data_IF_767615961438
#
_entry.id   IF_767615961438
#
_cell.length_a   1.000
_cell.length_b   1.000
_cell.length_c   1.000
_cell.angle_alpha   90.00
_cell.angle_beta   90.00
_cell.angle_gamma   90.00
#
_symmetry.space_group_name_H-M   'P 1'
#
loop_
_entity.id
_entity.type
_entity.pdbx_description
1 polymer ?
#
# COMPACT_ATOMS: atom_id res chain seq x y z
N UNK A 1 13.23 1.03 -19.98
CA UNK A 1 11.92 0.88 -20.09
C UNK A 1 11.18 -0.33 -19.86
N UNK A 2 11.21 -1.60 -19.34
CA UNK A 2 11.47 -2.46 -19.10
C UNK A 2 11.63 -2.88 -17.22
N UNK A 3 12.21 -2.05 -16.60
CA UNK A 3 12.59 -1.94 -15.12
C UNK A 3 11.73 -0.58 -14.84
N UNK A 4 10.99 0.18 -15.66
CA UNK A 4 9.99 1.23 -15.15
C UNK A 4 8.86 0.65 -15.36
N UNK A 5 8.37 -0.28 -16.25
CA UNK A 5 7.17 -0.99 -16.51
C UNK A 5 7.18 -1.83 -15.35
N UNK A 6 8.35 -2.90 -14.50
CA UNK A 6 8.08 -3.60 -13.47
C UNK A 6 8.43 -2.80 -12.13
N UNK A 7 8.29 -1.67 -11.97
CA UNK A 7 8.37 -0.46 -11.22
C UNK A 7 7.27 -0.48 -10.60
N UNK A 8 6.38 0.10 -12.03
CA UNK A 8 4.62 -0.19 -11.96
C UNK A 8 3.90 -0.69 -11.72
N UNK A 9 4.38 -1.81 -12.07
CA UNK A 9 3.64 -3.38 -11.45
C UNK A 9 3.40 -3.50 -9.98
N UNK A 10 4.72 -3.86 -9.57
CA UNK A 10 5.10 -3.51 -8.36
C UNK A 10 4.30 -2.93 -7.43
N UNK A 11 4.31 -1.07 -7.96
CA UNK A 11 3.97 -0.23 -6.84
C UNK A 11 2.14 -0.62 -6.98
N UNK A 12 1.44 -0.78 -8.31
CA UNK A 12 0.44 -1.09 -8.27
C UNK A 12 -0.08 -2.32 -7.50
N UNK A 13 0.44 -3.70 -7.25
CA UNK A 13 0.50 -4.26 -6.52
C UNK A 13 0.10 -4.03 -5.24
N UNK A 14 1.82 -3.10 -4.39
CA UNK A 14 1.88 -2.95 -3.33
C UNK A 14 0.65 -1.50 -3.05
N UNK A 15 0.23 -1.11 -3.82
CA UNK A 15 -1.19 -0.10 -3.95
C UNK A 15 -2.30 -0.95 -2.85
N UNK A 16 -2.55 -1.33 -3.80
CA UNK A 16 -3.70 -2.76 -3.58
C UNK A 16 -3.59 -3.30 -2.56
N UNK A 17 -2.97 -3.73 -2.34
CA UNK A 17 -2.42 -4.62 -0.71
C UNK A 17 -2.54 -4.15 0.43
N UNK A 18 -1.88 -2.81 0.11
CA UNK A 18 -1.98 -1.45 1.52
C UNK A 18 -3.19 -1.49 1.66
N UNK A 19 -4.42 -0.98 0.30
CA UNK A 19 -5.60 -0.22 0.34
C UNK A 19 -6.68 -1.56 1.43
N UNK A 20 -6.43 -3.01 0.68
CA UNK A 20 -6.90 -3.87 1.47
C UNK A 20 -6.93 -4.33 2.85
N UNK A 21 -5.80 -3.83 2.96
CA UNK A 21 -5.06 -4.39 5.02
C UNK A 21 -5.21 -2.89 6.09
N UNK A 22 -5.42 -1.61 4.92
CA UNK A 22 -5.90 -0.54 5.29
C UNK A 22 -7.86 -0.71 5.75
N UNK A 23 -7.96 -1.07 5.04
CA UNK A 23 -9.82 -0.88 4.80
C UNK A 23 -10.13 -2.27 6.28
N UNK A 24 -9.13 -3.74 5.88
CA UNK A 24 -9.58 -4.46 6.99
C UNK A 24 -9.01 -3.99 8.22
N UNK A 25 -7.92 -3.23 8.56
CA UNK A 25 -7.60 -2.77 9.79
C UNK A 25 -8.80 -1.57 10.54
N UNK A 26 -9.70 -0.66 9.75
CA UNK A 26 -11.19 -0.57 9.54
C UNK A 26 -11.80 -0.95 10.30
N UNK A 27 -12.30 -2.05 9.81
CA UNK A 27 -13.29 -3.00 10.12
C UNK A 27 -13.19 -4.02 10.95
N UNK A 28 -11.98 -4.46 11.61
CA UNK A 28 -11.49 -5.29 12.77
C UNK A 28 -11.08 -4.00 13.81
N UNK A 29 -12.38 -3.36 14.04
CA UNK A 29 -11.93 -2.44 15.22
C UNK A 29 -12.29 -2.96 16.37
N UNK A 30 -12.67 -3.56 16.96
CA UNK A 30 -12.73 -4.15 18.25
C UNK A 30 -11.59 -4.88 19.06
N UNK A 31 -11.10 -5.03 18.04
CA UNK A 31 -9.35 -6.05 18.28
C UNK A 31 -8.37 -4.95 18.14
N UNK A 32 -7.82 -4.12 19.30
CA UNK A 32 -6.51 -2.96 19.46
C UNK A 32 -5.34 -4.09 18.63
N UNK A 33 -5.40 -5.60 19.23
CA UNK A 33 -3.86 -6.09 18.45
C UNK A 33 -4.06 -6.51 16.87
N UNK A 34 -4.97 -6.48 16.81
CA UNK A 34 -5.35 -6.41 15.17
C UNK A 34 -4.88 -5.31 14.04
N UNK A 35 -5.72 -4.61 14.88
CA UNK A 35 -5.49 -3.54 14.61
C UNK A 35 -4.44 -2.51 14.30
N UNK A 36 -3.31 -2.75 15.47
CA UNK A 36 -1.93 -2.54 15.74
C UNK A 36 -1.09 -2.97 14.77
N UNK A 37 -1.78 -4.56 14.48
CA UNK A 37 -0.65 -5.42 13.65
C UNK A 37 -0.97 -5.26 11.79
N UNK A 38 -2.37 -4.52 11.75
CA UNK A 38 -2.83 -3.87 10.42
C UNK A 38 -1.78 -2.61 10.48
N UNK A 39 -2.39 -1.60 10.97
CA UNK A 39 -1.45 -0.11 11.02
C UNK A 39 -0.24 -0.42 10.53
N UNK A 40 0.69 -1.21 11.70
CA UNK A 40 2.12 -1.55 11.44
C UNK A 40 2.89 -1.88 9.47
N UNK A 41 1.71 -3.17 9.09
CA UNK A 41 1.84 -3.13 8.42
C UNK A 41 1.61 -2.64 6.91
N UNK A 42 0.51 -1.21 7.05
CA UNK A 42 0.17 -0.16 5.93
C UNK A 42 1.69 0.81 6.08
N UNK A 43 2.55 1.05 7.67
CA UNK A 43 3.73 1.92 8.04
C UNK A 43 4.48 1.35 7.31
N UNK A 44 5.00 0.06 7.13
CA UNK A 44 5.92 -0.82 6.52
C UNK A 44 5.63 -1.16 4.93
N UNK A 45 4.24 -0.76 4.37
CA UNK A 45 4.29 -0.32 2.93
C UNK A 45 4.86 1.19 2.91
N UNK A 46 3.94 2.00 3.54
CA UNK A 46 4.84 3.25 3.46
C UNK A 46 6.20 3.69 3.46
N UNK A 47 6.92 3.30 4.22
CA UNK A 47 8.55 3.21 3.88
C UNK A 47 9.34 2.56 2.87
N UNK A 48 8.45 1.08 2.16
CA UNK A 48 8.80 1.08 0.68
C UNK A 48 8.39 1.54 -0.46
N UNK A 49 7.17 2.53 -0.50
CA UNK A 49 6.91 3.37 -1.65
C UNK A 49 7.68 4.72 -1.05
N UNK A 50 8.28 5.06 -0.24
CA UNK A 50 8.73 6.41 -0.38
C UNK A 50 10.55 5.98 -0.89
N UNK A 51 10.64 4.73 -0.60
CA UNK A 51 12.12 4.18 -0.99
C UNK A 51 12.12 3.87 -2.71
N UNK A 52 11.34 3.74 -3.45
CA UNK A 52 10.79 3.38 -4.47
C UNK A 52 10.17 4.99 -4.97
N UNK A 53 9.93 6.06 -4.23
CA UNK A 53 9.65 7.44 -4.95
C UNK A 53 10.70 7.98 -4.91
N UNK A 54 12.13 7.96 -3.92
CA UNK A 54 13.65 8.54 -4.21
C UNK A 54 14.44 7.52 -5.20
N UNK A 55 14.30 6.48 -5.61
CA UNK A 55 14.77 5.49 -6.54
C UNK A 55 14.38 6.79 -8.18
N UNK A 56 12.73 6.16 -8.05
CA UNK A 56 12.47 6.95 -9.23
C UNK A 56 12.94 8.65 -9.54
N UNK A 57 12.97 9.53 -8.25
CA UNK A 57 12.79 10.27 -8.13
C UNK A 57 14.31 11.04 -8.87
N UNK A 58 15.44 9.87 -8.33
CA UNK A 58 16.92 9.79 -9.04
C UNK A 58 17.50 9.71 -10.29
N UNK A 59 16.27 8.47 -10.94
CA UNK A 59 16.46 8.60 -12.38
C UNK A 59 15.90 9.46 -13.16
N UNK A 60 15.06 10.14 -12.98
CA UNK A 60 13.81 11.73 -13.01
C UNK A 60 14.98 12.72 -13.39
N UNK A 61 15.71 12.48 -12.16
CA UNK A 61 16.71 14.49 -12.35
C UNK A 61 18.21 13.79 -13.48
N UNK A 62 18.48 12.35 -13.37
CA UNK A 62 19.20 11.83 -14.41
C UNK A 62 19.18 10.76 -15.30
N UNK A 63 18.06 11.45 -15.92
CA UNK A 63 17.51 10.52 -16.85
C UNK A 63 18.27 10.75 -18.16
N UNK A 64 18.96 11.24 -18.87
CA UNK A 64 19.68 11.15 -20.11
C UNK A 64 21.50 10.43 -19.87
N UNK A 65 21.94 10.55 -18.39
CA UNK A 65 22.86 9.24 -18.07
C UNK A 65 22.22 7.82 -17.65
N UNK A 66 21.22 7.87 -17.32
CA UNK A 66 20.55 6.32 -17.16
C UNK A 66 19.81 5.94 -18.56
N UNK A 67 19.32 7.03 -19.42
CA UNK A 67 19.05 6.26 -20.58
C UNK A 67 20.20 5.62 -21.63
N UNK A 68 21.31 6.81 -21.43
CA UNK A 68 22.56 6.01 -22.48
C UNK A 68 23.06 4.93 -22.08
N UNK A 69 23.22 4.61 -20.90
CA UNK A 69 23.42 3.43 -20.49
C UNK A 69 22.38 2.48 -20.26
N UNK A 70 21.44 2.16 -20.08
CA UNK A 70 20.78 1.67 -20.21
C UNK A 70 20.53 1.38 -21.64
N UNK A 71 20.79 1.91 -22.65
CA UNK A 71 21.00 1.96 -24.28
C UNK A 71 21.91 1.03 -24.77
N UNK A 72 23.08 1.37 -23.77
CA UNK A 72 24.32 0.75 -24.42
C UNK A 72 24.45 -1.11 -23.76
N UNK A 73 23.69 -1.40 -22.42
CA UNK A 73 23.67 -2.40 -21.97
C UNK A 73 22.17 -3.07 -22.52
N UNK A 74 21.78 -2.73 -23.18
CA UNK A 74 19.96 -3.48 -23.38
C UNK A 74 20.55 -4.16 -24.52
N UNK A 75 19.75 -5.27 -24.67
CA UNK A 75 19.77 -6.48 -26.00
C UNK A 75 19.74 -5.99 -27.26
N UNK A 76 19.95 -6.60 -28.44
CA UNK A 76 19.72 -6.10 -29.77
C UNK A 76 17.89 -6.38 -30.05
N UNK A 77 17.52 -6.94 -29.38
CA UNK A 77 15.92 -7.47 -29.58
C UNK A 77 15.10 -6.28 -28.79
N UNK A 78 15.56 -5.62 -28.10
CA UNK A 78 15.20 -4.29 -27.29
C UNK A 78 15.66 -2.90 -27.79
N UNK A 79 16.45 -2.77 -28.69
CA UNK A 79 17.05 -1.90 -29.02
C UNK A 79 16.62 -2.04 -30.78
N UNK A 80 16.49 -3.06 -30.90
CA UNK A 80 15.58 -3.03 -32.49
C UNK A 80 13.78 -2.79 -31.99
N UNK A 81 13.40 -3.14 -31.27
CA UNK A 81 12.08 -3.06 -30.81
C UNK A 81 12.00 -0.93 -30.71
N UNK A 82 12.87 -0.51 -29.89
CA UNK A 82 12.91 0.81 -29.60
C UNK A 82 13.52 1.76 -31.15
N UNK A 83 13.80 1.17 -31.70
CA UNK A 83 14.37 2.00 -33.46
C UNK A 83 12.89 1.46 -34.09
N UNK A 84 12.42 0.71 -33.91
CA UNK A 84 11.31 0.33 -35.06
C UNK A 84 9.88 1.16 -34.05
N UNK A 85 9.62 1.53 -32.60
CA UNK A 85 9.20 2.24 -32.33
C UNK A 85 9.02 3.45 -32.61
N UNK A 86 10.21 4.19 -32.15
CA UNK A 86 10.29 5.80 -32.43
C UNK A 86 11.05 5.86 -33.65
N UNK A 87 10.95 5.37 -34.62
CA UNK A 87 11.31 5.46 -36.37
C UNK A 87 12.98 6.12 -36.31
N UNK A 88 13.84 5.32 -35.29
CA UNK A 88 14.99 6.06 -35.21
C UNK A 88 16.12 5.12 -35.59
N UNK A 89 17.73 5.56 -35.29
CA UNK A 89 19.00 4.33 -35.60
C UNK A 89 19.84 4.92 -34.85
N UNK A 90 20.27 3.94 -33.97
CA UNK A 90 21.23 3.98 -33.03
C UNK A 90 20.71 5.47 -32.02
N UNK A 91 21.73 5.48 -30.89
CA UNK A 91 21.25 6.12 -29.79
C UNK A 91 21.42 7.93 -29.70
N UNK A 92 22.91 8.00 -29.59
CA UNK A 92 23.40 9.44 -30.29
C UNK A 92 23.42 9.92 -31.18
N UNK A 93 23.59 9.04 -32.72
CA UNK A 93 23.85 9.10 -33.70
C UNK A 93 23.84 7.08 -34.22
N UNK A 94 23.41 7.01 -35.60
CA UNK A 94 23.59 6.19 -36.40
C UNK A 94 24.43 5.04 -36.13
N UNK A 95 25.52 4.88 -35.89
CA UNK A 95 26.99 4.24 -35.26
C UNK A 95 26.86 4.02 -33.63
N UNK A 96 25.99 4.25 -33.44
CA UNK A 96 25.72 4.04 -31.46
C UNK A 96 25.07 3.29 -30.94
N UNK A 97 25.84 1.84 -31.30
CA UNK A 97 25.07 1.00 -30.64
C UNK A 97 24.14 0.18 -31.41
N UNK A 98 23.40 0.30 -32.92
CA UNK A 98 22.82 0.39 -33.55
C UNK A 98 22.61 -0.78 -33.70
N UNK A 99 20.75 -1.28 -34.15
CA UNK A 99 20.57 -2.59 -34.37
C UNK A 99 19.89 -2.51 -36.22
N UNK A 100 20.97 -3.45 -36.71
CA UNK A 100 20.34 -2.89 -38.31
C UNK A 100 19.08 -3.86 -38.59
N UNK A 101 18.53 -3.01 -39.14
CA UNK A 101 17.01 -2.83 -39.93
C UNK A 101 16.67 -2.27 -41.32
N UNK A 102 15.95 -2.51 -41.94
CA UNK A 102 15.64 -1.99 -43.26
C UNK A 102 15.71 -0.39 -43.32
N UNK A 103 15.60 0.20 -41.64
CA UNK A 103 15.41 1.75 -41.95
C UNK A 103 16.94 2.02 -41.38
N UNK A 104 17.61 1.32 -40.71
CA UNK A 104 18.84 1.96 -39.63
C UNK A 104 20.12 0.71 -40.44
N UNK A 105 20.59 1.71 -41.24
CA UNK A 105 22.07 1.01 -42.07
C UNK A 105 23.12 1.68 -41.40
N UNK A 106 23.61 1.25 -40.66
CA UNK A 106 24.78 2.29 -39.66
C UNK A 106 26.22 2.66 -40.50
N UNK A 107 26.50 2.00 -41.69
CA UNK A 107 27.67 2.49 -42.13
C UNK A 107 26.94 3.80 -43.49
N UNK A 108 25.25 4.21 -43.50
CA UNK A 108 25.16 4.93 -44.38
C UNK A 108 24.15 6.32 -43.52
N UNK A 109 24.88 7.25 -43.31
CA UNK A 109 24.55 8.34 -42.17
C UNK A 109 23.68 9.24 -43.10
N UNK A 110 23.55 9.48 -44.22
CA UNK A 110 22.54 9.90 -45.05
C UNK A 110 21.43 9.43 -45.22
N UNK A 111 21.13 8.20 -45.53
CA UNK A 111 20.11 7.27 -45.94
C UNK A 111 19.55 6.70 -44.09
N UNK A 112 19.86 7.09 -43.03
CA UNK A 112 19.59 6.57 -41.91
C UNK A 112 18.81 6.96 -41.23
N UNK A 113 17.94 6.34 -40.49
CA UNK A 113 16.94 7.27 -39.72
C UNK A 113 17.71 8.22 -38.15
N UNK A 114 16.95 9.59 -38.04
CA UNK A 114 17.28 10.20 -36.65
C UNK A 114 17.93 9.40 -35.54
N UNK A 115 18.31 9.92 -34.58
CA UNK A 115 18.72 9.75 -33.68
C UNK A 115 17.60 9.30 -32.12
N UNK A 116 17.52 8.17 -31.52
CA UNK A 116 16.80 7.63 -30.77
C UNK A 116 16.48 8.77 -29.75
N UNK A 117 17.55 9.04 -29.33
CA UNK A 117 17.82 9.99 -27.95
C UNK A 117 16.60 11.18 -27.87
N UNK A 118 16.41 12.19 -28.77
CA UNK A 118 15.36 12.69 -28.44
C UNK A 118 13.71 12.32 -28.37
N UNK A 119 13.55 11.66 -28.90
CA UNK A 119 12.35 10.74 -29.11
C UNK A 119 11.85 10.03 -27.74
N UNK A 120 13.07 9.58 -27.30
CA UNK A 120 13.10 8.30 -26.17
C UNK A 120 13.15 9.31 -24.81
N UNK A 121 13.69 10.49 -25.06
CA UNK A 121 13.93 11.27 -24.02
C UNK A 121 13.32 12.39 -23.43
N UNK A 122 12.37 12.69 -24.13
CA UNK A 122 10.31 13.00 -24.64
C UNK A 122 9.50 12.17 -23.66
N UNK A 123 9.83 10.83 -24.10
CA UNK A 123 8.72 9.88 -24.07
C UNK A 123 9.15 9.42 -22.48
N UNK A 124 10.31 9.31 -21.97
CA UNK A 124 10.29 8.78 -20.72
C UNK A 124 10.36 10.20 -19.82
N UNK A 125 10.66 11.08 -19.78
CA UNK A 125 10.45 12.43 -19.23
C UNK A 125 8.86 12.83 -18.94
N UNK A 126 7.87 12.13 -20.20
CA UNK A 126 6.73 12.31 -20.01
C UNK A 126 5.86 11.28 -19.10
N UNK A 127 6.24 9.96 -19.46
CA UNK A 127 5.96 8.56 -18.75
C UNK A 127 6.39 8.79 -17.03
N UNK A 128 7.64 9.16 -16.76
CA UNK A 128 8.22 9.24 -15.33
C UNK A 128 7.38 10.22 -14.32
N UNK A 129 6.97 11.68 -15.44
CA UNK A 129 6.13 12.31 -15.11
C UNK A 129 4.88 12.11 -14.40
N UNK A 130 4.16 11.36 -15.22
CA UNK A 130 2.74 10.72 -14.69
C UNK A 130 2.88 9.94 -13.42
N UNK A 131 4.33 8.92 -13.67
CA UNK A 131 4.18 7.81 -12.33
C UNK A 131 4.68 8.89 -11.33
N UNK A 132 5.25 10.14 -11.06
CA UNK A 132 5.61 10.63 -9.89
C UNK A 132 4.36 11.45 -9.47
N UNK A 133 3.26 11.92 -10.47
CA UNK A 133 2.40 12.53 -9.69
C UNK A 133 1.17 11.23 -9.21
N UNK A 134 1.41 10.13 -9.48
CA UNK A 134 0.58 9.28 -9.07
C UNK A 134 0.98 8.25 -7.50
N UNK A 135 2.80 8.17 -7.57
CA UNK A 135 3.52 7.96 -6.51
C UNK A 135 3.22 9.19 -5.50
N UNK A 136 3.02 10.13 -5.55
CA UNK A 136 3.33 11.57 -4.65
C UNK A 136 1.40 11.64 -4.08
N UNK A 137 0.50 11.65 -4.95
CA UNK A 137 -0.73 11.98 -4.30
C UNK A 137 -1.10 10.43 -3.44
N UNK A 138 -0.64 9.24 -3.78
CA UNK A 138 -0.82 8.28 -3.05
C UNK A 138 0.14 8.22 -1.82
N UNK A 139 1.08 8.34 -1.77
CA UNK A 139 1.68 9.33 -0.31
C UNK A 139 1.43 9.91 0.52
N UNK A 140 0.35 10.79 -0.11
CA UNK A 140 -0.28 12.02 0.80
C UNK A 140 -1.61 11.30 1.52
N UNK A 141 -2.13 10.61 0.62
CA UNK A 141 -3.65 9.53 1.34
C UNK A 141 -2.91 8.80 2.24
N UNK A 142 -2.09 7.73 1.87
CA UNK A 142 -1.68 6.77 2.66
C UNK A 142 -0.90 7.55 4.10
N UNK A 143 -0.73 8.65 4.14
CA UNK A 143 -0.11 9.44 5.56
C UNK A 143 -1.81 10.07 6.04
N UNK A 144 -2.13 10.30 5.41
CA UNK A 144 -3.66 10.97 5.81
C UNK A 144 -4.57 9.68 6.40
N UNK A 145 -4.94 8.65 6.07
CA UNK A 145 -4.71 7.45 6.19
C UNK A 145 -4.35 6.55 8.08
N UNK A 146 -2.99 7.30 8.07
CA UNK A 146 -2.03 6.88 9.13
C UNK A 146 -2.46 7.81 10.16
N UNK A 147 -2.20 9.10 9.71
CA UNK A 147 -2.81 10.17 11.06
C UNK A 147 -4.04 9.75 11.24
N UNK A 148 -5.57 8.92 10.44
CA UNK A 148 -6.65 9.05 11.26
C UNK A 148 -6.66 7.71 11.96
N UNK A 149 -5.91 6.21 11.54
CA UNK A 149 -5.71 5.43 12.17
C UNK A 149 -4.91 5.25 13.71
N UNK A 150 -3.88 6.46 13.68
CA UNK A 150 -3.26 6.68 14.95
C UNK A 150 -4.23 7.47 16.13
N UNK A 151 -5.18 8.40 15.21
CA UNK A 151 -5.99 9.40 16.28
C UNK A 151 -6.82 7.92 16.81
N UNK A 152 -7.30 7.37 16.29
CA UNK A 152 -8.37 6.32 16.19
C UNK A 152 -7.92 5.51 17.47
N UNK A 153 -6.38 5.05 17.62
CA UNK A 153 -5.78 4.30 18.46
C UNK A 153 -5.47 4.90 19.68
N UNK A 154 -5.02 6.27 19.71
CA UNK A 154 -4.87 6.75 20.78
C UNK A 154 -6.15 7.41 21.41
N UNK A 155 -7.55 7.34 21.08
CA UNK A 155 -8.94 7.91 21.48
C UNK A 155 -9.32 6.38 21.94
N UNK A 156 -8.72 5.22 22.36
CA UNK A 156 -9.70 4.11 22.25
C UNK A 156 -9.07 3.72 23.65
N UNK A 157 -10.19 3.95 24.47
CA UNK A 157 -10.18 4.07 26.21
C UNK A 157 -9.78 2.96 26.44
N UNK A 158 -8.28 2.39 26.86
CA UNK A 158 -8.11 0.71 27.28
C UNK A 158 -9.20 0.15 28.59
N UNK A 159 -10.27 1.05 29.06
CA UNK A 159 -11.14 0.42 30.15
C UNK A 159 -12.95 0.45 29.58
N UNK A 160 -12.66 0.64 28.23
CA UNK A 160 -14.30 0.14 27.38
C UNK A 160 -13.58 -1.27 26.52
N UNK A 161 -13.07 -1.96 26.37
CA UNK A 161 -12.51 -2.85 25.72
C UNK A 161 -12.78 -4.13 26.62
N UNK A 162 -12.61 -4.07 27.55
CA UNK A 162 -12.74 -5.08 29.07
C UNK A 162 -14.01 -5.06 29.24
N UNK A 163 -15.00 -4.80 28.69
CA UNK A 163 -16.79 -4.82 28.23
C UNK A 163 -17.15 -5.27 27.35
N UNK A 164 -16.16 -6.02 26.06
CA UNK A 164 -16.65 -6.63 24.83
C UNK A 164 -15.88 -7.95 24.82
N UNK A 165 -16.03 -8.71 25.35
CA UNK A 165 -15.33 -9.97 24.67
C UNK A 165 -16.74 -10.83 24.90
N UNK A 166 -17.56 -11.66 24.24
CA UNK A 166 -18.79 -12.08 24.03
C UNK A 166 -18.63 -13.53 24.81
N UNK A 167 -17.52 -13.68 25.12
CA UNK A 167 -17.45 -15.24 26.58
C UNK A 167 -17.87 -14.46 27.77
N UNK A 168 -17.84 -13.21 28.57
CA UNK A 168 -17.73 -13.55 29.81
C UNK A 168 -19.27 -12.91 29.60
N UNK A 169 -20.14 -11.81 28.70
CA UNK A 169 -21.18 -11.71 28.81
C UNK A 169 -22.53 -12.53 29.19
N UNK A 170 -22.02 -14.31 28.27
CA UNK A 170 -22.82 -14.84 28.40
C UNK A 170 -22.74 -15.78 29.96
N UNK A 171 -21.65 -15.68 30.72
CA UNK A 171 -20.78 -16.12 31.99
C UNK A 171 -21.77 -15.09 32.85
N UNK A 172 -21.49 -13.85 32.66
CA UNK A 172 -22.14 -13.01 34.00
C UNK A 172 -23.55 -12.95 33.57
N UNK A 173 -24.31 -13.05 32.39
CA UNK A 173 -25.58 -13.74 32.36
C UNK A 173 -26.18 -14.99 32.77
N UNK A 174 -25.03 -16.03 33.11
CA UNK A 174 -25.43 -16.86 33.82
C UNK A 174 -25.40 -16.96 35.30
N UNK A 175 -24.65 -16.04 36.33
CA UNK A 175 -24.44 -15.85 37.20
C UNK A 175 -25.92 -14.72 37.66
N UNK A 176 -25.81 -13.67 37.00
CA UNK A 176 -27.67 -12.89 37.10
C UNK A 176 -28.55 -13.76 37.43
N UNK A 177 -28.60 -14.63 36.29
CA UNK A 177 -30.09 -15.61 36.64
C UNK A 177 -30.24 -16.45 37.78
N UNK A 178 -28.62 -16.73 38.05
CA UNK A 178 -29.02 -17.78 39.11
C UNK A 178 -29.38 -17.07 40.49
N UNK A 179 -28.62 -15.99 40.27
CA UNK A 179 -29.22 -15.27 41.97
C UNK A 179 -30.56 -14.98 41.92
N UNK A 180 -31.29 -14.43 41.02
CA UNK A 180 -32.47 -14.00 40.80
C UNK A 180 -33.40 -15.00 41.30
N UNK A 181 -33.11 -16.82 40.76
CA UNK A 181 -33.73 -17.93 41.29
C UNK A 181 -33.56 -18.04 42.68
N UNK A 182 -32.55 -17.42 43.09
CA UNK A 182 -32.07 -18.13 44.65
C UNK A 182 -32.80 -16.91 45.31
N UNK A 183 -33.27 -15.37 44.91
CA UNK A 183 -33.29 -14.45 45.52
C UNK A 183 -35.03 -14.79 45.82
N UNK A 184 -35.37 -15.10 44.69
CA UNK A 184 -37.08 -15.50 44.83
C UNK A 184 -37.74 -16.96 45.19
N UNK A 185 -36.55 -17.96 45.77
CA UNK A 185 -36.34 -19.15 46.93
C UNK A 185 -36.33 -18.45 48.51
N UNK A 186 -35.65 -17.72 48.59
CA UNK A 186 -35.75 -16.91 50.18
C UNK A 186 -36.96 -16.10 50.34
N UNK A 187 -37.59 -15.80 49.61
CA UNK A 187 -39.03 -15.35 49.78
C UNK A 187 -40.08 -15.67 49.94
N UNK A 188 -39.57 -17.37 49.88
CA UNK A 188 -40.56 -18.07 50.39
C UNK A 188 -41.00 -19.46 51.26
N UNK A 189 -39.85 -19.21 51.90
CA UNK A 189 -39.24 -20.09 53.11
C UNK A 189 -39.89 -19.08 54.55
N UNK A 190 -40.27 -17.90 54.61
CA UNK A 190 -40.53 -16.87 55.76
C UNK A 190 -42.06 -16.20 55.82
N UNK A 191 -43.00 -17.25 55.95
CA UNK A 191 -44.35 -16.35 56.82
C UNK A 191 -44.97 -17.03 58.35
N UNK A 192 -43.79 -17.82 58.76
CA UNK A 192 -44.25 -18.52 59.83
C UNK A 192 -43.41 -17.64 61.31
N UNK A 193 -42.85 -16.99 61.33
CA UNK A 193 -42.02 -16.73 62.83
C UNK A 193 -42.27 -14.92 63.05
N UNK A 194 -43.46 -14.33 62.90
CA UNK A 194 -43.12 -12.96 62.71
C UNK A 194 -44.78 -12.98 64.30
N UNK A 195 -45.31 -14.21 64.65
CA UNK A 195 -46.49 -14.08 65.35
C UNK A 195 -46.10 -14.09 67.12
N UNK A 196 -45.13 -13.96 67.08
CA UNK A 196 -44.59 -14.40 68.75
C UNK A 196 -43.46 -13.71 69.76
N UNK A 197 -43.30 -12.49 69.13
CA UNK A 197 -42.79 -11.37 69.83
C UNK A 197 -43.68 -10.25 70.11
N UNK A 198 -45.04 -10.20 70.89
CA UNK A 198 -45.45 -9.28 71.51
C UNK A 198 -46.45 -9.60 72.57
N UNK A 199 -45.35 -10.21 73.46
CA UNK A 199 -46.34 -10.28 74.90
C UNK A 199 -44.97 -10.77 75.57
N UNK A 200 -44.22 -9.97 76.03
CA UNK A 200 -43.36 -10.14 77.58
C UNK A 200 -43.22 -8.13 77.73
#
# INVERSE_FOLDING_TARGET
>A
MFVLQMLINILGIILIFSSLIGLLGSFYREKKSIHFLCTAVVVIAFVYQVSIAVIVYKQAAHTTSWISQTWAEASSDYRLYAQTKFHCCGFTGPMDHPVSSDTCIPHQVIDSAPPCYGPMNQYIKQELTHIYIVLFTSLVIELLALCNSITQLCTMNPNRTREVSPEYVLEERKYTNMNEYNASADTLVNPVYSKYKRQF
#
